data_IF_591718877320
#
_entry.id   IF_591718877320
#
_cell.length_a   1.000
_cell.length_b   1.000
_cell.length_c   1.000
_cell.angle_alpha   90.00
_cell.angle_beta   90.00
_cell.angle_gamma   90.00
#
_symmetry.space_group_name_H-M   'P 1'
#
loop_
_entity.id
_entity.type
_entity.pdbx_description
1 polymer ?
#
# COMPACT_ATOMS: atom_id res chain seq x y z
N UNK A 1 5.26 -8.19 7.28
CA UNK A 1 5.74 -6.81 7.66
C UNK A 1 4.68 -7.29 9.08
N UNK A 2 5.67 -6.02 10.32
CA UNK A 2 5.11 -5.81 11.48
C UNK A 2 4.47 -4.86 11.78
N UNK A 3 3.30 -4.49 11.87
CA UNK A 3 2.65 -3.14 12.16
C UNK A 3 2.76 -2.98 13.39
N UNK A 4 2.44 -3.35 14.67
CA UNK A 4 2.13 -3.53 15.88
C UNK A 4 3.82 -2.42 16.34
N UNK A 5 3.81 -1.96 17.52
CA UNK A 5 4.66 -1.48 17.99
C UNK A 5 4.24 -1.69 19.87
N UNK A 6 5.05 -1.94 20.45
CA UNK A 6 5.11 -2.41 22.16
C UNK A 6 4.44 -1.23 22.87
N UNK A 7 4.14 -0.21 22.28
CA UNK A 7 3.69 1.27 23.04
C UNK A 7 2.38 1.12 22.88
N UNK A 8 1.74 0.40 21.57
CA UNK A 8 0.42 1.03 21.12
C UNK A 8 -0.29 0.84 22.42
N UNK A 9 -1.59 1.39 21.92
CA UNK A 9 -2.75 1.80 22.80
C UNK A 9 -3.75 0.19 22.49
N UNK A 10 -4.54 0.13 22.73
CA UNK A 10 -5.30 -1.37 22.48
C UNK A 10 -6.86 -0.92 23.39
N UNK A 11 -7.76 -0.82 22.43
CA UNK A 11 -7.89 -0.61 20.96
C UNK A 11 -7.16 0.16 20.02
N UNK A 12 -6.72 0.15 19.22
CA UNK A 12 -6.06 0.92 18.15
C UNK A 12 -7.03 2.19 17.51
N UNK A 13 -6.83 3.24 17.92
CA UNK A 13 -7.11 4.20 17.26
C UNK A 13 -6.94 4.45 15.43
N UNK A 14 -8.17 4.46 14.90
CA UNK A 14 -8.49 4.63 13.65
C UNK A 14 -7.37 5.41 12.79
N UNK A 15 -7.06 6.65 13.21
CA UNK A 15 -6.30 7.67 12.60
C UNK A 15 -4.88 6.96 12.73
N UNK A 16 -4.35 6.84 14.06
CA UNK A 16 -2.87 5.42 14.66
C UNK A 16 -2.92 4.91 13.18
N UNK A 17 -3.94 3.09 13.13
CA UNK A 17 -4.14 2.26 11.92
C UNK A 17 -3.92 3.15 10.67
N UNK A 18 -4.61 4.33 10.44
CA UNK A 18 -4.30 5.30 9.39
C UNK A 18 -3.30 5.19 8.57
N UNK A 19 -2.29 6.38 9.86
CA UNK A 19 -0.73 7.14 9.61
C UNK A 19 0.26 5.49 8.98
N UNK A 20 -0.04 4.52 10.28
CA UNK A 20 0.42 3.61 9.93
C UNK A 20 0.68 2.85 8.61
N UNK A 21 -0.48 2.76 8.05
CA UNK A 21 -1.00 2.22 6.39
C UNK A 21 -0.05 3.35 5.51
N UNK A 22 -0.09 4.61 5.80
CA UNK A 22 0.56 5.09 4.91
C UNK A 22 1.84 4.99 4.99
N UNK A 23 2.55 5.72 6.04
CA UNK A 23 3.89 5.07 6.10
C UNK A 23 4.56 3.63 5.72
N UNK A 24 3.99 2.58 6.01
CA UNK A 24 4.57 1.02 5.79
C UNK A 24 4.21 0.49 4.29
N UNK A 25 2.63 1.09 3.81
CA UNK A 25 2.39 0.83 2.96
C UNK A 25 2.54 2.00 1.40
N UNK A 26 2.01 2.76 2.01
CA UNK A 26 2.71 4.28 0.74
C UNK A 26 3.84 4.33 0.64
N UNK A 27 4.12 4.31 2.05
CA UNK A 27 5.80 4.89 1.82
C UNK A 27 6.87 3.87 0.70
N UNK A 28 6.66 2.65 1.38
CA UNK A 28 7.67 1.96 0.09
C UNK A 28 6.91 1.96 -1.44
N UNK A 29 5.31 2.00 -1.36
CA UNK A 29 5.03 2.47 -3.01
C UNK A 29 5.50 3.36 -3.80
N UNK A 30 5.61 4.65 -3.20
CA UNK A 30 6.30 5.82 -3.64
C UNK A 30 7.74 5.47 -3.22
N UNK A 31 8.58 4.71 -2.83
CA UNK A 31 9.68 4.72 -3.17
C UNK A 31 10.09 3.89 -4.51
N UNK A 32 9.10 2.42 -4.90
CA UNK A 32 8.94 1.93 -5.67
C UNK A 32 8.88 2.26 -7.33
N UNK A 33 7.74 3.41 -7.02
CA UNK A 33 7.41 4.61 -8.26
C UNK A 33 8.37 5.44 -8.53
N UNK A 34 9.13 5.82 -7.56
CA UNK A 34 10.49 6.77 -7.66
C UNK A 34 11.37 6.16 -8.75
N UNK A 35 11.86 5.64 -7.94
CA UNK A 35 13.10 4.53 -8.25
C UNK A 35 12.32 3.89 -9.90
N UNK A 36 11.30 3.48 -10.18
CA UNK A 36 11.26 3.71 -11.67
C UNK A 36 11.55 4.41 -12.65
N UNK A 37 10.99 6.05 -11.99
CA UNK A 37 11.12 7.35 -12.69
C UNK A 37 12.35 7.85 -12.94
N UNK A 38 13.02 7.52 -11.35
CA UNK A 38 14.65 8.01 -11.24
C UNK A 38 15.28 7.35 -12.67
N UNK A 39 14.98 5.82 -12.52
CA UNK A 39 15.85 4.77 -13.51
C UNK A 39 15.90 5.31 -14.81
N UNK A 40 14.34 5.68 -15.14
CA UNK A 40 14.32 5.79 -16.82
C UNK A 40 15.14 7.11 -16.97
N UNK A 41 15.13 8.18 -16.20
CA UNK A 41 15.74 9.17 -16.48
C UNK A 41 17.07 8.55 -16.87
N UNK A 42 18.00 7.82 -16.25
CA UNK A 42 19.13 7.44 -16.64
C UNK A 42 19.53 6.86 -18.08
N UNK A 43 18.19 5.89 -18.29
CA UNK A 43 18.12 5.09 -19.20
C UNK A 43 17.13 5.63 -20.56
N UNK A 44 16.62 6.62 -20.81
CA UNK A 44 16.01 6.89 -21.86
C UNK A 44 16.77 7.38 -22.85
N UNK A 45 17.57 8.27 -22.70
CA UNK A 45 18.82 9.02 -23.84
C UNK A 45 19.52 7.61 -24.66
N UNK A 46 19.79 6.40 -24.26
CA UNK A 46 20.26 4.96 -24.30
C UNK A 46 19.49 4.28 -25.45
N UNK A 47 17.90 4.25 -25.03
CA UNK A 47 17.06 3.71 -25.76
C UNK A 47 15.31 3.88 -24.67
N UNK A 48 14.67 4.77 -25.53
CA UNK A 48 12.98 5.05 -25.34
C UNK A 48 12.39 3.96 -24.72
N UNK A 49 12.98 2.94 -25.30
CA UNK A 49 12.10 1.20 -24.78
C UNK A 49 12.71 1.16 -23.46
N UNK A 50 14.06 1.40 -23.19
CA UNK A 50 14.43 0.98 -22.05
C UNK A 50 13.60 2.12 -20.81
N UNK A 51 13.99 3.38 -21.47
CA UNK A 51 12.99 4.10 -20.39
C UNK A 51 11.52 3.79 -19.95
N UNK A 52 10.93 3.42 -20.67
CA UNK A 52 8.92 2.67 -20.95
C UNK A 52 9.14 1.57 -19.67
N UNK A 53 9.97 0.96 -20.12
CA UNK A 53 10.39 -0.26 -19.23
C UNK A 53 10.79 -0.31 -17.96
N UNK A 54 11.80 0.32 -17.43
CA UNK A 54 11.65 0.82 -15.99
C UNK A 54 10.70 1.55 -15.14
N UNK A 55 9.99 2.54 -16.21
CA UNK A 55 8.70 3.23 -15.51
C UNK A 55 7.48 2.16 -14.76
N UNK A 56 7.45 1.35 -16.20
CA UNK A 56 6.67 -0.22 -16.03
C UNK A 56 7.11 -1.07 -14.95
N UNK A 57 8.38 -1.65 -14.38
CA UNK A 57 8.47 -2.05 -13.38
C UNK A 57 8.54 -1.75 -12.56
N UNK A 58 8.49 -0.26 -11.74
CA UNK A 58 8.56 0.57 -10.74
C UNK A 58 7.17 0.64 -10.43
N UNK A 59 6.24 0.49 -11.19
CA UNK A 59 4.69 0.83 -11.38
C UNK A 59 3.98 -0.84 -11.05
N UNK A 60 4.65 -1.58 -11.55
CA UNK A 60 4.29 -3.10 -11.35
C UNK A 60 4.44 -3.59 -9.72
N UNK A 61 5.57 -3.47 -9.25
CA UNK A 61 6.31 -3.60 -8.46
C UNK A 61 5.92 -3.14 -7.39
N UNK A 62 5.62 -1.89 -7.75
CA UNK A 62 4.37 -0.54 -6.08
C UNK A 62 3.10 -1.10 -6.33
N UNK A 63 2.47 -1.35 -7.50
CA UNK A 63 1.05 -2.37 -7.16
C UNK A 63 1.09 -3.44 -6.60
N UNK A 64 2.47 -4.52 -6.74
CA UNK A 64 2.03 -6.04 -6.43
C UNK A 64 2.80 -5.45 -4.65
N UNK A 65 3.12 -4.67 -4.10
CA UNK A 65 3.52 -3.94 -3.10
C UNK A 65 2.32 -3.86 -2.24
N UNK A 66 1.60 -2.91 -3.12
CA UNK A 66 0.21 -2.33 -2.65
C UNK A 66 -1.11 -3.62 -2.19
N UNK A 67 -1.21 -4.34 -3.45
CA UNK A 67 -1.86 -5.16 -3.17
C UNK A 67 -1.68 -6.37 -2.00
N UNK A 68 -0.43 -6.80 -2.11
CA UNK A 68 -0.04 -7.57 -0.81
C UNK A 68 -0.33 -7.27 0.53
N UNK A 69 0.22 -5.75 0.82
CA UNK A 69 0.08 -5.58 2.28
C UNK A 69 -0.81 -4.76 3.00
N UNK A 70 -2.00 -3.81 1.85
CA UNK A 70 -3.05 -3.65 2.52
C UNK A 70 -4.23 -4.72 2.81
N UNK A 71 -3.91 -5.95 2.63
CA UNK A 71 -4.95 -6.92 2.94
C UNK A 71 -4.38 -6.97 4.12
N UNK A 72 -2.80 -7.16 4.84
CA UNK A 72 -2.59 -7.36 5.89
C UNK A 72 -2.17 -6.62 6.97
N UNK A 73 -2.03 -5.09 6.37
CA UNK A 73 -2.72 -4.11 7.53
C UNK A 73 -4.07 -3.80 7.92
N UNK A 74 -5.05 -4.20 6.96
CA UNK A 74 -6.59 -4.17 7.44
C UNK A 74 -6.57 -5.27 8.39
N UNK A 75 -5.79 -6.55 8.08
CA UNK A 75 -6.61 -7.81 9.40
C UNK A 75 -5.30 -7.08 10.39
N UNK A 76 -4.76 -6.69 10.58
CA UNK A 76 -3.72 -6.56 12.06
C UNK A 76 -4.79 -5.02 12.19
N UNK A 77 -5.31 -4.04 11.77
CA UNK A 77 -5.98 -3.30 12.35
C UNK A 77 -7.13 -3.82 12.90
N UNK A 78 -8.16 -4.52 12.16
CA UNK A 78 -9.20 -5.03 12.68
C UNK A 78 -8.70 -5.71 14.35
N UNK A 79 -7.43 -6.85 14.20
CA UNK A 79 -7.43 -7.85 15.19
C UNK A 79 -7.56 -6.91 16.62
N UNK A 80 -6.40 -5.65 16.05
CA UNK A 80 -6.17 -4.74 17.19
C UNK A 80 -7.69 -3.42 18.05
N UNK A 81 -8.77 -4.13 17.28
CA UNK A 81 -10.02 -3.30 17.98
C UNK A 81 -10.83 -1.94 17.16
N UNK A 82 -9.82 -1.77 15.88
CA UNK A 82 -10.27 -0.61 15.32
C UNK A 82 -11.81 -1.14 14.12
N UNK A 83 -12.47 0.09 14.70
CA UNK A 83 -14.02 0.08 13.79
C UNK A 83 -13.89 -0.04 11.95
N UNK A 84 -14.02 -1.43 11.91
CA UNK A 84 -14.30 -1.82 10.58
C UNK A 84 -14.41 -0.86 9.19
N UNK A 85 -15.93 0.12 9.40
CA UNK A 85 -16.25 1.21 8.52
C UNK A 85 -16.00 1.99 8.42
N UNK A 86 -15.04 2.73 9.80
CA UNK A 86 -14.24 3.74 9.97
C UNK A 86 -13.45 3.75 9.33
N UNK A 87 -12.62 2.61 9.47
CA UNK A 87 -11.08 2.54 9.01
C UNK A 87 -11.17 2.19 7.43
N UNK A 88 -12.30 1.41 6.53
CA UNK A 88 -12.34 1.53 5.19
C UNK A 88 -12.69 3.20 5.06
N UNK A 89 -13.62 3.50 5.65
CA UNK A 89 -14.21 4.58 4.86
C UNK A 89 -12.65 6.02 5.27
N UNK A 90 -11.90 5.88 6.30
CA UNK A 90 -10.21 7.16 6.34
C UNK A 90 -9.75 6.38 5.47
N UNK A 91 -9.48 4.79 5.10
CA UNK A 91 -8.51 4.59 4.59
C UNK A 91 -8.26 5.22 2.82
N UNK A 92 -10.01 5.21 2.39
CA UNK A 92 -10.29 5.54 1.27
C UNK A 92 -10.21 7.18 1.15
N UNK A 93 -10.32 7.80 2.04
CA UNK A 93 -10.25 9.35 2.72
C UNK A 93 -8.65 9.45 2.22
N UNK A 94 -7.85 8.79 3.14
CA UNK A 94 -6.27 9.07 2.89
C UNK A 94 -5.69 8.68 1.94
N UNK A 95 -6.66 7.70 0.76
CA UNK A 95 -5.77 7.25 -0.08
C UNK A 95 -4.62 6.18 -0.32
N UNK A 96 -4.70 5.45 0.72
CA UNK A 96 -4.17 4.05 1.17
C UNK A 96 -4.79 2.37 0.62
N UNK A 97 -6.07 3.38 0.21
CA UNK A 97 -7.12 1.78 -0.50
C UNK A 97 -8.09 2.37 -1.03
N UNK A 98 -8.76 1.71 -1.68
CA UNK A 98 -9.44 1.50 -2.65
C UNK A 98 -11.16 1.66 -2.63
N UNK A 99 -12.05 2.33 -2.59
CA UNK A 99 -13.44 1.67 -2.51
C UNK A 99 -14.01 0.45 -2.55
N UNK A 100 -14.53 -0.04 -1.55
CA UNK A 100 -15.04 -1.27 -1.83
C UNK A 100 -15.87 -1.47 -2.93
N UNK A 101 -16.12 -2.66 -3.84
CA UNK A 101 -16.39 -3.10 -4.81
C UNK A 101 -15.59 -2.39 -6.36
N UNK A 102 -14.71 -1.55 -6.09
CA UNK A 102 -13.75 -1.49 -7.06
C UNK A 102 -13.27 -2.58 -7.83
N UNK A 103 -12.52 -2.18 -8.84
CA UNK A 103 -11.94 -3.14 -9.85
C UNK A 103 -10.26 -3.03 -9.21
N UNK A 104 -9.91 -2.05 -8.36
CA UNK A 104 -8.30 -2.32 -7.89
C UNK A 104 -8.63 -2.80 -6.21
N UNK A 105 -9.53 -2.90 -5.79
CA UNK A 105 -10.17 -3.53 -4.57
C UNK A 105 -9.34 -4.98 -4.71
N UNK A 106 -10.40 -5.49 -6.30
CA UNK A 106 -10.39 -6.60 -6.23
C UNK A 106 -8.83 -7.26 -6.69
N UNK A 107 -7.78 -6.55 -6.75
CA UNK A 107 -6.48 -7.02 -6.92
C UNK A 107 -5.73 -6.91 -5.83
N UNK A 108 -6.03 -6.79 -4.78
CA UNK A 108 -5.74 -6.81 -3.56
C UNK A 108 -5.46 -8.82 -3.39
N UNK A 109 -4.07 -8.95 -3.02
CA UNK A 109 -3.85 -10.43 -2.66
C UNK A 109 -4.27 -10.90 -1.71
N UNK A 110 -5.23 -11.34 -0.98
CA UNK A 110 -5.85 -11.72 -0.04
C UNK A 110 -5.23 -13.16 0.37
N UNK A 111 -4.45 -13.48 1.20
CA UNK A 111 -4.32 -15.00 1.73
C UNK A 111 -5.74 -15.27 2.06
N UNK A 112 -6.03 -16.55 1.06
CA UNK A 112 -6.80 -17.36 1.65
C UNK A 112 -6.60 -17.76 3.49
N UNK A 113 -7.67 -17.19 4.53
CA UNK A 113 -7.49 -18.01 5.69
C UNK A 113 -7.83 -18.96 5.98
N UNK A 114 -7.57 -19.94 6.37
CA UNK A 114 -8.48 -20.92 7.82
C UNK A 114 -9.27 -20.47 7.95
#
# INVERSE_FOLDING_TARGET
MRFDRQSDPNPIPVDLAISRGQLLVNGPVQLLLLSGVVTSIFVIDISALGGIIAVSVGFISAWLWWSYFIPQWREWAHQRGADPEELQYQAVRAKLTWPKGSLFERTEIRRRGR
#
